data_IF_896522539560
#
_entry.id   IF_896522539560
#
_cell.length_a   1.000
_cell.length_b   1.000
_cell.length_c   1.000
_cell.angle_alpha   90.00
_cell.angle_beta   90.00
_cell.angle_gamma   90.00
#
_symmetry.space_group_name_H-M   'P 1'
#
loop_
_entity.id
_entity.type
_entity.pdbx_description
1 polymer ?
#
# COMPACT_ATOMS: atom_id res chain seq x y z
N UNK A 1 27.79 17.97 0.87
CA UNK A 1 27.89 17.88 -0.77
C UNK A 1 28.03 16.75 -1.28
N UNK A 2 27.90 16.49 -2.25
CA UNK A 2 28.39 15.49 -3.54
C UNK A 2 28.55 15.77 -4.22
N UNK A 3 29.94 15.52 -4.76
CA UNK A 3 30.88 16.01 -6.23
C UNK A 3 31.08 14.26 -7.11
N UNK A 4 30.32 14.95 -8.18
CA UNK A 4 30.54 13.60 -9.34
C UNK A 4 30.88 14.21 -10.65
N UNK A 5 31.89 13.72 -11.21
CA UNK A 5 32.80 14.26 -12.18
C UNK A 5 31.54 13.97 -13.41
N UNK A 6 31.67 15.33 -14.84
CA UNK A 6 30.85 15.24 -15.42
C UNK A 6 30.71 13.89 -16.75
N UNK A 7 31.81 13.28 -16.85
CA UNK A 7 32.07 12.30 -17.39
C UNK A 7 31.27 11.08 -17.28
N UNK A 8 31.25 10.98 -16.17
CA UNK A 8 30.40 10.19 -14.96
C UNK A 8 29.28 9.88 -15.27
N UNK A 9 28.64 11.55 -15.20
CA UNK A 9 27.10 11.90 -15.32
C UNK A 9 26.53 11.86 -16.95
N UNK A 10 27.42 11.82 -17.73
CA UNK A 10 27.15 11.56 -19.31
C UNK A 10 27.06 10.36 -19.77
N UNK A 11 27.77 9.03 -19.27
CA UNK A 11 28.11 7.80 -19.41
C UNK A 11 26.55 7.08 -19.10
N UNK A 12 26.14 7.71 -17.96
CA UNK A 12 24.80 7.17 -17.23
C UNK A 12 23.45 7.70 -17.57
N UNK A 13 22.17 6.83 -16.96
CA UNK A 13 20.97 7.47 -17.10
C UNK A 13 20.59 8.56 -16.48
N UNK A 14 20.32 9.47 -16.41
CA UNK A 14 19.51 10.75 -15.54
C UNK A 14 18.67 10.89 -15.66
N UNK A 15 17.96 10.79 -14.86
CA UNK A 15 16.18 10.86 -14.45
C UNK A 15 15.96 12.13 -13.68
N UNK A 16 15.58 12.90 -14.62
CA UNK A 16 15.13 14.29 -14.34
C UNK A 16 13.41 14.32 -13.60
N UNK A 17 13.34 14.77 -12.26
CA UNK A 17 11.58 14.73 -11.38
C UNK A 17 11.11 16.01 -12.22
N UNK A 18 11.58 16.89 -12.37
CA UNK A 18 11.39 18.49 -12.43
C UNK A 18 10.99 18.95 -14.00
N UNK A 19 11.39 18.04 -14.76
CA UNK A 19 11.01 18.10 -16.31
C UNK A 19 9.56 18.24 -16.25
N UNK A 20 9.11 17.18 -15.97
CA UNK A 20 7.78 16.74 -16.14
C UNK A 20 6.84 18.19 -15.12
N UNK A 21 5.42 18.32 -15.10
CA UNK A 21 4.73 18.99 -14.51
C UNK A 21 3.60 17.89 -13.44
N UNK A 22 3.67 17.03 -13.87
CA UNK A 22 3.12 16.32 -13.38
C UNK A 22 3.50 14.84 -13.12
N UNK A 23 3.08 14.18 -11.89
CA UNK A 23 3.89 12.92 -11.00
C UNK A 23 2.75 12.10 -10.98
N UNK A 24 2.96 10.65 -11.43
CA UNK A 24 1.96 9.58 -10.57
C UNK A 24 2.51 9.14 -9.22
N UNK A 25 1.76 9.08 -8.37
CA UNK A 25 2.19 8.71 -7.02
C UNK A 25 1.55 7.21 -7.11
N UNK A 26 2.16 6.38 -6.44
CA UNK A 26 1.47 5.39 -5.93
C UNK A 26 1.34 4.65 -4.18
N UNK A 27 0.03 4.17 -4.00
CA UNK A 27 -0.04 3.98 -2.73
C UNK A 27 -0.51 2.21 -2.70
N UNK A 28 0.21 1.58 -1.89
CA UNK A 28 -0.04 0.31 -1.59
C UNK A 28 -0.59 0.42 -0.37
N UNK A 29 -2.15 -0.28 -0.21
CA UNK A 29 -2.79 -0.19 0.91
C UNK A 29 -3.23 -1.91 1.18
N UNK A 30 -2.51 -2.40 2.02
CA UNK A 30 -2.94 -4.10 2.96
C UNK A 30 -4.15 -3.84 3.77
N UNK A 31 -5.34 -4.74 3.37
CA UNK A 31 -6.35 -4.89 4.14
C UNK A 31 -6.39 -6.22 4.02
N UNK A 32 -7.30 -6.49 5.68
CA UNK A 32 -8.10 -7.86 6.03
C UNK A 32 -8.12 -8.81 5.19
N UNK A 33 -8.55 -10.08 4.51
CA UNK A 33 -8.93 -10.71 3.73
C UNK A 33 -10.40 -10.95 3.91
N UNK A 34 -10.89 -10.43 5.08
CA UNK A 34 -12.71 -10.67 5.45
C UNK A 34 -13.02 -9.52 5.06
N UNK A 35 -12.41 -8.66 4.48
CA UNK A 35 -13.22 -7.20 3.93
C UNK A 35 -13.36 -7.54 2.66
N UNK A 36 -14.77 -6.75 2.28
CA UNK A 36 -15.45 -6.71 0.88
C UNK A 36 -14.82 -6.19 -0.11
N UNK A 37 -14.23 -6.67 -1.34
CA UNK A 37 -13.60 -6.05 -2.30
C UNK A 37 -14.15 -4.50 -2.80
N UNK A 38 -15.40 -4.74 -3.19
CA UNK A 38 -16.29 -3.63 -3.75
C UNK A 38 -16.53 -2.38 -2.49
N UNK A 39 -16.43 -2.63 -1.48
CA UNK A 39 -16.56 -1.63 -0.28
C UNK A 39 -15.76 -0.96 -0.34
N UNK A 40 -14.10 -2.11 0.03
CA UNK A 40 -12.83 -1.35 0.00
C UNK A 40 -12.70 -0.04 -1.03
N UNK A 41 -12.53 -0.88 -2.32
CA UNK A 41 -12.65 -0.20 -3.55
C UNK A 41 -13.69 1.50 -3.94
N UNK A 42 -14.59 1.30 -3.04
CA UNK A 42 -15.54 2.30 -3.15
C UNK A 42 -15.11 3.69 -2.02
N UNK A 43 -14.60 3.05 -0.65
CA UNK A 43 -14.05 4.24 0.21
C UNK A 43 -12.82 4.60 -0.28
N UNK A 44 -11.86 3.62 -0.80
CA UNK A 44 -10.69 4.18 -1.59
C UNK A 44 -10.71 5.08 -2.69
N UNK A 45 -11.49 4.96 -3.46
CA UNK A 45 -12.23 5.89 -4.26
C UNK A 45 -12.97 7.29 -4.06
N UNK A 46 -12.89 7.19 -2.88
CA UNK A 46 -14.32 8.82 -2.18
C UNK A 46 -12.99 9.34 -1.24
N UNK A 47 -11.99 8.65 -0.85
CA UNK A 47 -10.60 9.52 -0.52
C UNK A 47 -10.02 10.37 -1.53
N UNK A 48 -9.56 9.36 -2.90
CA UNK A 48 -9.16 9.81 -3.82
C UNK A 48 -10.25 11.17 -4.45
N UNK A 49 -11.46 10.71 -5.09
CA UNK A 49 -12.41 12.07 -5.55
C UNK A 49 -12.36 13.41 -4.37
N UNK A 50 -12.11 13.21 -2.80
CA UNK A 50 -11.65 13.98 -2.08
C UNK A 50 -11.08 15.44 -2.13
N UNK A 51 -9.85 14.69 -2.71
CA UNK A 51 -8.58 15.65 -2.96
C UNK A 51 -8.41 16.28 -4.32
N UNK A 52 -9.21 17.39 -3.61
CA UNK A 52 -9.13 18.68 -5.00
C UNK A 52 -7.77 18.44 -6.15
N UNK A 53 -6.80 18.06 -5.21
CA UNK A 53 -5.03 18.10 -6.18
C UNK A 53 -5.01 17.21 -6.54
N UNK A 54 -5.80 15.96 -6.72
CA UNK A 54 -5.56 15.02 -7.74
C UNK A 54 -6.56 15.92 -9.16
N UNK A 55 -5.55 14.98 -9.71
CA UNK A 55 -5.78 15.41 -11.59
C UNK A 55 -6.60 14.24 -12.61
N UNK A 56 -8.37 14.36 -12.13
CA UNK A 56 -8.51 12.86 -12.39
C UNK A 56 -8.91 12.75 -13.80
N UNK A 57 -8.70 13.96 -14.62
CA UNK A 57 -8.57 13.86 -15.99
C UNK A 57 -7.66 13.04 -16.45
N UNK A 58 -6.61 12.74 -15.98
CA UNK A 58 -4.95 11.97 -16.38
C UNK A 58 -5.59 10.54 -16.21
N UNK A 59 -6.90 10.24 -15.53
CA UNK A 59 -7.05 8.94 -14.79
C UNK A 59 -6.49 8.60 -13.67
N UNK A 60 -7.46 7.88 -13.29
CA UNK A 60 -7.09 7.06 -11.69
C UNK A 60 -7.30 5.27 -11.51
N UNK A 61 -6.59 4.75 -11.13
CA UNK A 61 -6.36 3.22 -10.70
C UNK A 61 -6.75 3.19 -9.54
N UNK A 62 -7.79 2.59 -8.95
CA UNK A 62 -8.11 1.59 -7.90
C UNK A 62 -8.04 0.43 -8.13
N UNK A 63 -7.41 -1.01 -7.37
CA UNK A 63 -7.31 -1.99 -7.99
C UNK A 63 -7.26 -2.72 -6.86
N UNK A 64 -7.47 -4.45 -6.51
CA UNK A 64 -6.48 -5.16 -5.87
C UNK A 64 -5.74 -5.63 -6.89
N UNK A 65 -4.35 -5.08 -6.11
CA UNK A 65 -3.31 -5.63 -6.78
C UNK A 65 -2.45 -7.21 -6.75
N UNK A 66 -2.55 -7.46 -5.42
CA UNK A 66 -2.09 -8.60 -4.60
C UNK A 66 -2.72 -9.73 -4.01
N UNK A 67 -2.81 -10.93 -3.54
CA UNK A 67 -3.48 -11.41 -2.54
C UNK A 67 -1.97 -12.11 -1.80
N UNK A 68 -1.71 -11.00 -0.53
CA UNK A 68 -0.41 -11.31 -0.15
C UNK A 68 -0.79 -12.49 1.03
N UNK A 69 0.38 -12.57 1.95
CA UNK A 69 0.75 -14.16 2.80
C UNK A 69 -0.38 -13.88 4.04
N UNK A 70 -0.60 -12.33 4.31
CA UNK A 70 -1.42 -11.92 5.32
C UNK A 70 -2.42 -10.82 5.28
N UNK A 71 -2.64 -10.40 3.89
CA UNK A 71 -3.35 -9.44 3.20
C UNK A 71 -3.64 -9.20 1.84
N UNK A 72 -4.81 -7.90 1.22
CA UNK A 72 -4.93 -8.49 0.23
C UNK A 72 -4.53 -7.00 0.33
N UNK A 73 -3.85 -6.41 -0.95
CA UNK A 73 -3.00 -5.54 -1.36
C UNK A 73 -3.32 -4.86 -2.08
N UNK A 74 -4.01 -3.28 -2.39
CA UNK A 74 -5.09 -2.59 -3.56
C UNK A 74 -3.57 -1.23 -3.43
N UNK A 75 -3.68 -1.22 -4.86
CA UNK A 75 -3.21 -0.05 -5.67
C UNK A 75 -3.79 1.40 -5.93
N UNK A 76 -3.34 2.04 -5.26
CA UNK A 76 -3.83 3.32 -5.46
C UNK A 76 -2.84 4.25 -6.55
N UNK A 77 -3.15 4.52 -7.63
CA UNK A 77 -2.55 5.35 -8.83
C UNK A 77 -3.20 6.55 -9.17
N UNK A 78 -2.99 7.75 -8.41
CA UNK A 78 -3.43 9.12 -8.76
C UNK A 78 -2.03 10.18 -9.52
N UNK A 79 -2.44 11.25 -10.37
CA UNK A 79 -1.78 12.02 -10.46
C UNK A 79 -1.41 13.51 -9.88
N UNK A 80 -1.03 13.46 -9.47
CA UNK A 80 -0.77 15.15 -9.12
C UNK A 80 0.06 16.06 -9.88
N UNK A 81 0.11 17.36 -9.26
CA UNK A 81 1.51 18.16 -9.70
C UNK A 81 2.57 17.99 -9.13
N UNK A 82 3.44 18.13 -9.58
CA UNK A 82 4.91 17.88 -8.94
C UNK A 82 5.10 18.75 -7.69
N UNK A 83 5.17 19.89 -7.45
CA UNK A 83 4.89 20.98 -6.55
C UNK A 83 4.56 20.37 -5.26
N UNK A 84 3.10 19.67 -5.74
CA UNK A 84 2.47 19.05 -4.33
C UNK A 84 2.53 17.49 -3.92
N UNK A 85 3.34 16.92 -4.50
CA UNK A 85 3.67 15.49 -4.45
C UNK A 85 3.67 15.13 -3.27
N UNK A 86 4.53 15.77 -2.39
CA UNK A 86 4.60 14.94 -1.09
C UNK A 86 3.28 15.08 -0.47
N UNK A 87 2.89 16.33 -0.41
CA UNK A 87 1.76 16.58 0.35
C UNK A 87 0.55 15.58 0.27
N UNK A 88 0.38 15.69 -0.82
CA UNK A 88 -0.87 14.56 -1.69
C UNK A 88 -0.53 13.57 -1.22
N UNK A 89 0.68 12.98 -1.29
CA UNK A 89 1.11 11.84 -0.71
C UNK A 89 0.90 11.27 0.77
N UNK A 90 1.14 12.27 1.37
CA UNK A 90 1.10 12.33 3.08
C UNK A 90 -0.42 12.63 3.63
N UNK A 91 -1.00 13.44 2.50
CA UNK A 91 -2.88 13.25 3.20
C UNK A 91 -3.49 12.61 2.75
N UNK A 92 -3.18 11.84 1.60
CA UNK A 92 -3.84 10.88 1.22
C UNK A 92 -3.85 9.11 1.63
N UNK A 93 -2.35 9.43 2.32
CA UNK A 93 -2.10 8.00 3.40
C UNK A 93 -2.78 8.32 4.44
N UNK A 94 -2.71 9.48 4.88
CA UNK A 94 -3.37 9.47 6.16
C UNK A 94 -5.22 9.70 6.01
N UNK A 95 -5.24 9.98 5.41
CA UNK A 95 -7.16 10.09 4.53
C UNK A 95 -7.50 8.54 4.40
N UNK A 96 -6.75 7.58 3.78
CA UNK A 96 -7.02 6.25 3.75
C UNK A 96 -7.01 5.72 4.54
N UNK A 97 -6.10 5.92 6.01
CA UNK A 97 -6.03 5.14 7.12
C UNK A 97 -7.42 5.69 7.89
N UNK A 98 -7.52 7.00 8.20
CA UNK A 98 -8.69 7.30 9.06
C UNK A 98 -10.33 7.18 8.40
N UNK A 99 -9.90 6.69 7.00
CA UNK A 99 -11.49 6.20 5.69
C UNK A 99 -11.35 4.54 6.25
N UNK A 100 -10.54 3.84 6.38
CA UNK A 100 -10.75 2.42 6.58
C UNK A 100 -11.26 2.27 8.15
N UNK A 101 -10.64 3.22 9.03
CA UNK A 101 -11.11 2.92 10.53
C UNK A 101 -12.65 3.77 10.52
N UNK A 102 -13.37 4.36 9.67
CA UNK A 102 -14.18 4.71 9.80
C UNK A 102 -15.32 3.59 9.37
N UNK A 103 -15.04 2.88 8.70
CA UNK A 103 -15.79 1.98 7.54
C UNK A 103 -15.31 0.44 8.45
N UNK A 104 -14.47 0.42 9.41
CA UNK A 104 -14.41 -0.56 10.10
C UNK A 104 -13.50 -1.82 9.49
N UNK A 105 -12.69 -1.10 8.26
CA UNK A 105 -11.90 -2.57 7.30
C UNK A 105 -10.59 -2.79 8.25
N UNK A 106 -10.29 -3.72 8.92
CA UNK A 106 -8.81 -3.89 9.19
C UNK A 106 -8.24 -4.40 8.45
N UNK A 107 -6.96 -3.62 9.12
CA UNK A 107 -5.23 -3.74 8.26
C UNK A 107 -4.62 -4.47 9.24
N UNK A 108 -4.00 -6.10 8.46
CA UNK A 108 -3.62 -7.44 9.16
C UNK A 108 -2.43 -6.75 10.15
N UNK A 109 -2.36 -7.53 10.94
CA UNK A 109 -0.90 -7.75 11.67
C UNK A 109 -0.73 -9.32 11.09
N UNK A 110 0.80 -9.37 10.95
CA UNK A 110 1.07 -10.84 10.39
C UNK A 110 0.47 -12.09 10.62
N UNK A 111 -0.10 -12.80 10.15
CA UNK A 111 -1.34 -13.70 10.56
C UNK A 111 -0.10 -14.95 10.60
N UNK A 112 0.10 -16.05 11.57
CA UNK A 112 0.48 -17.66 11.92
C UNK A 112 -0.46 -18.22 11.78
N UNK A 113 -1.21 -19.30 11.17
CA UNK A 113 -1.31 -20.37 11.64
C UNK A 113 -0.94 -21.48 12.80
N UNK A 114 -1.03 -21.61 13.67
CA UNK A 114 -0.24 -23.19 14.77
C UNK A 114 -1.07 -24.01 14.81
N UNK A 115 -1.17 -25.28 14.76
CA UNK A 115 -1.75 -26.42 14.45
C UNK A 115 -0.96 -27.11 15.66
N UNK A 116 -1.25 -27.41 16.70
CA UNK A 116 -1.09 -27.91 18.54
C UNK A 116 -1.46 -29.65 18.28
N UNK A 117 -0.21 -30.25 17.70
CA UNK A 117 -0.10 -31.78 17.66
C UNK A 117 0.20 -32.73 19.01
N UNK A 118 -0.72 -32.45 20.04
CA UNK A 118 -0.61 -33.52 21.09
C UNK A 118 0.28 -34.59 21.10
N UNK A 119 1.94 -34.89 21.16
CA UNK A 119 2.14 -36.26 21.38
C UNK A 119 1.57 -37.06 22.51
N UNK A 120 0.91 -38.38 21.87
CA UNK A 120 0.31 -39.26 23.11
C UNK A 120 1.55 -39.71 23.83
N UNK A 121 1.81 -39.37 25.28
CA UNK A 121 2.50 -39.13 26.05
C UNK A 121 2.10 -41.27 26.55
N UNK A 122 3.59 -42.29 26.12
CA UNK A 122 3.27 -43.47 26.39
C UNK A 122 3.99 -43.56 28.06
N UNK A 123 2.49 -43.85 28.82
CA UNK A 123 2.85 -44.60 30.23
C UNK A 123 3.72 -46.07 29.64
N UNK A 124 4.99 -46.00 30.12
CA UNK A 124 6.06 -46.42 30.31
C UNK A 124 5.25 -47.37 32.19
N UNK A 125 4.48 -48.54 31.75
CA UNK A 125 4.42 -49.44 33.02
C UNK A 125 5.79 -49.73 33.31
N UNK A 126 5.68 -49.41 34.77
CA UNK A 126 6.73 -50.05 35.36
C UNK A 126 6.40 -51.38 36.25
N UNK A 127 6.73 -52.31 35.82
CA UNK A 127 6.62 -53.79 36.21
C UNK A 127 7.62 -53.86 37.55
N UNK A 128 7.00 -54.12 39.02
CA UNK A 128 7.39 -54.85 40.42
C UNK A 128 8.98 -56.24 39.79
#
# INVERSE_FOLDING_TARGET
MVVVPNGKIIGGNIINYTRHPHRRIEIIVGVAYDSEVSHVKAVLSRVVESDSRILHHLGNTIRLNEMAASSLNYVVRVWANNADYWDVYYDMMEGIKTALDKHKIGIPYPQLDVHFHRAAVRAECTAD
#
